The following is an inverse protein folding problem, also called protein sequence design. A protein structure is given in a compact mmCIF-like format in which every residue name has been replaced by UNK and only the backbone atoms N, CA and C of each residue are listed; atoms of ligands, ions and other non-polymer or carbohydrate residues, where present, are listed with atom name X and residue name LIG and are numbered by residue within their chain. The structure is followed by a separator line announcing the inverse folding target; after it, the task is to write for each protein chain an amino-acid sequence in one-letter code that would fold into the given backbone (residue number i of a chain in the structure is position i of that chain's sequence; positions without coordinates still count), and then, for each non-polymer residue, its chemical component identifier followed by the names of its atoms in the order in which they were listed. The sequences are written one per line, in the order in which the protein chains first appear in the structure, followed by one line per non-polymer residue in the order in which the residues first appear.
data_IF_844277495944
#
_entry.id   IF_844277495944
#
_cell.length_a   1.000
_cell.length_b   1.000
_cell.length_c   1.000
_cell.angle_alpha   90.00
_cell.angle_beta   90.00
_cell.angle_gamma   90.00
#
_symmetry.space_group_name_H-M   'P 1'
#
loop_
_entity.id
_entity.type
_entity.pdbx_description
1 polymer ?
#
# COMPACT_ATOMS: atom_id res chain seq x y z
N UNK A 1 -10.45 -13.13 5.47
CA UNK A 1 -9.91 -12.64 4.03
C UNK A 1 -11.20 -12.82 2.81
N UNK A 2 -11.86 -13.88 2.94
CA UNK A 2 -12.70 -13.76 1.45
C UNK A 2 -14.30 -12.76 1.90
N UNK A 3 -14.44 -12.49 3.16
CA UNK A 3 -15.45 -11.48 3.61
C UNK A 3 -15.42 -9.87 2.93
N UNK A 4 -14.01 -9.61 2.51
CA UNK A 4 -13.46 -8.36 2.31
C UNK A 4 -13.27 -8.30 1.26
N UNK A 5 -12.64 -9.43 0.30
CA UNK A 5 -12.48 -9.50 -1.64
C UNK A 5 -13.88 -9.34 -2.05
N UNK A 6 -14.98 -10.04 -1.55
CA UNK A 6 -16.89 -10.12 -1.64
C UNK A 6 -16.84 -8.74 -2.13
N UNK A 7 -17.06 -8.30 -0.39
CA UNK A 7 -17.31 -6.98 -0.47
C UNK A 7 -16.96 -5.72 -1.58
N UNK A 8 -15.38 -5.55 -2.00
CA UNK A 8 -14.84 -4.93 -2.80
C UNK A 8 -15.43 -5.30 -4.24
N UNK A 9 -15.43 -6.36 -4.28
CA UNK A 9 -15.80 -6.73 -5.86
C UNK A 9 -17.68 -6.30 -5.83
N UNK A 10 -18.50 -5.99 -4.94
CA UNK A 10 -19.40 -6.30 -5.45
C UNK A 10 -19.70 -4.20 -4.93
N UNK A 11 -18.88 -3.60 -4.62
CA UNK A 11 -18.74 -2.24 -4.49
C UNK A 11 -18.24 -1.30 -5.91
N UNK A 12 -16.96 -2.15 -6.32
CA UNK A 12 -16.45 -2.39 -7.88
C UNK A 12 -17.96 -2.36 -8.96
N UNK A 13 -18.60 -3.25 -8.58
CA UNK A 13 -19.82 -3.52 -9.77
C UNK A 13 -20.73 -2.68 -9.70
N UNK A 14 -20.99 -1.98 -8.00
CA UNK A 14 -21.77 -0.47 -8.18
C UNK A 14 -21.35 0.47 -8.41
N UNK A 15 -19.93 0.93 -8.64
CA UNK A 15 -19.25 1.95 -9.02
C UNK A 15 -19.09 1.72 -10.69
N UNK A 16 -19.05 0.56 -11.37
CA UNK A 16 -19.25 0.22 -12.56
C UNK A 16 -20.58 1.08 -12.95
N UNK A 17 -21.36 0.15 -12.29
CA UNK A 17 -23.04 0.66 -12.70
C UNK A 17 -23.07 1.97 -12.45
N UNK A 18 -22.90 2.95 -11.58
CA UNK A 18 -23.18 4.10 -11.07
C UNK A 18 -22.32 5.11 -12.26
N UNK A 19 -21.32 4.70 -12.69
CA UNK A 19 -20.41 4.94 -13.88
C UNK A 19 -21.57 5.00 -15.36
N UNK A 20 -22.15 4.03 -15.42
CA UNK A 20 -22.94 4.49 -16.52
C UNK A 20 -23.84 5.20 -16.83
N UNK A 21 -24.91 4.97 -15.46
CA UNK A 21 -26.06 5.81 -14.86
C UNK A 21 -25.77 6.98 -14.71
N UNK A 22 -24.76 7.71 -13.82
CA UNK A 22 -24.35 9.06 -14.07
C UNK A 22 -24.48 9.58 -14.85
N UNK A 23 -23.50 9.45 -15.98
CA UNK A 23 -23.54 10.22 -17.17
C UNK A 23 -24.10 10.30 -18.17
N UNK A 24 -25.19 9.15 -18.38
CA UNK A 24 -26.74 8.88 -19.23
C UNK A 24 -27.56 9.90 -18.26
N UNK A 25 -28.09 9.77 -17.25
CA UNK A 25 -29.00 10.84 -16.50
C UNK A 25 -27.92 12.12 -16.71
N UNK A 26 -27.17 12.90 -16.37
CA UNK A 26 -26.42 13.69 -16.61
C UNK A 26 -26.71 14.45 -17.95
N UNK A 27 -26.48 13.74 -19.26
CA UNK A 27 -26.81 13.60 -20.79
C UNK A 27 -28.05 14.28 -20.93
N UNK A 28 -28.97 13.49 -20.74
CA UNK A 28 -30.22 13.39 -21.06
C UNK A 28 -31.16 14.35 -20.01
N UNK A 29 -30.92 14.37 -18.94
CA UNK A 29 -31.98 15.27 -17.76
C UNK A 29 -31.59 16.41 -17.28
N UNK A 30 -30.26 16.82 -17.62
CA UNK A 30 -29.69 18.22 -17.53
C UNK A 30 -29.24 18.84 -18.58
N UNK A 31 -29.19 18.31 -19.70
CA UNK A 31 -28.22 18.52 -20.98
C UNK A 31 -26.82 19.53 -20.89
N UNK A 32 -26.07 19.15 -19.88
CA UNK A 32 -25.32 19.44 -19.44
C UNK A 32 -23.78 18.38 -20.52
N UNK A 33 -23.07 19.16 -21.68
CA UNK A 33 -21.95 18.35 -21.77
C UNK A 33 -21.03 17.40 -21.02
N UNK A 34 -20.98 16.01 -21.18
CA UNK A 34 -19.77 15.34 -20.33
C UNK A 34 -18.90 15.56 -19.97
N UNK A 35 -17.87 16.33 -21.42
CA UNK A 35 -17.09 17.31 -21.04
C UNK A 35 -16.50 17.73 -19.90
N UNK A 36 -17.39 18.72 -19.33
CA UNK A 36 -17.94 19.91 -18.17
C UNK A 36 -17.68 19.44 -16.65
N UNK A 37 -18.70 18.21 -16.30
CA UNK A 37 -18.94 17.57 -15.43
C UNK A 37 -17.97 16.03 -15.17
N UNK A 38 -17.25 15.52 -16.09
CA UNK A 38 -16.52 14.52 -16.11
C UNK A 38 -17.60 13.30 -15.29
N UNK A 39 -18.77 13.12 -15.74
CA UNK A 39 -19.56 12.35 -14.89
C UNK A 39 -19.04 11.16 -13.96
N UNK A 40 -18.40 10.46 -15.57
CA UNK A 40 -17.96 9.31 -15.81
C UNK A 40 -16.46 8.90 -14.75
N UNK A 41 -15.43 9.78 -14.53
CA UNK A 41 -14.50 9.66 -13.56
C UNK A 41 -14.33 9.58 -12.00
N UNK A 42 -15.81 10.55 -11.25
CA UNK A 42 -16.13 9.97 -10.04
C UNK A 42 -16.11 8.74 -9.79
N UNK A 43 -17.36 7.54 -10.16
CA UNK A 43 -17.36 6.42 -9.81
C UNK A 43 -15.65 5.50 -9.83
N UNK A 44 -15.69 5.89 -11.10
CA UNK A 44 -14.18 5.27 -11.27
C UNK A 44 -13.46 5.71 -9.97
N UNK A 45 -12.30 6.57 -9.88
CA UNK A 45 -11.90 7.63 -8.76
C UNK A 45 -12.33 6.67 -7.55
N UNK A 46 -13.70 6.92 -7.01
CA UNK A 46 -14.16 5.93 -5.80
C UNK A 46 -13.63 4.82 -6.18
N UNK A 47 -13.50 3.78 -7.02
CA UNK A 47 -13.94 2.41 -7.09
C UNK A 47 -12.25 2.31 -6.69
N UNK A 48 -11.34 2.89 -7.12
CA UNK A 48 -9.90 2.95 -7.08
C UNK A 48 -9.30 2.75 -5.93
N UNK A 49 -9.86 4.38 -4.83
CA UNK A 49 -9.80 4.66 -3.76
C UNK A 49 -9.71 3.71 -2.85
N UNK A 50 -11.53 3.19 -2.86
CA UNK A 50 -12.15 2.04 -2.09
C UNK A 50 -11.75 0.66 -2.39
N UNK A 51 -12.04 0.36 -3.42
CA UNK A 51 -11.57 -1.04 -3.84
C UNK A 51 -10.11 -1.31 -4.32
N UNK A 52 -9.79 -0.41 -4.12
CA UNK A 52 -8.01 -0.89 -4.74
C UNK A 52 -7.32 -0.68 -6.06
N UNK A 53 -6.23 -0.91 -6.50
CA UNK A 53 -5.59 -0.92 -7.68
C UNK A 53 -6.26 -1.25 -8.75
N UNK A 54 -6.77 -2.88 -8.58
CA UNK A 54 -6.46 -4.16 -9.55
C UNK A 54 -8.11 -3.72 -9.76
N UNK A 55 -9.07 -3.47 -9.11
CA UNK A 55 -10.73 -3.22 -9.27
C UNK A 55 -10.80 -1.81 -9.82
N UNK A 56 -9.82 -0.95 -9.66
CA UNK A 56 -10.12 0.25 -10.19
C UNK A 56 -9.71 0.65 -11.68
N UNK A 57 -8.66 -0.12 -11.79
CA UNK A 57 -7.78 0.16 -13.25
C UNK A 57 -9.31 -1.32 -14.32
N UNK A 58 -9.83 -2.15 -13.53
CA UNK A 58 -11.16 -3.14 -14.51
C UNK A 58 -11.85 -2.00 -14.45
N UNK A 59 -12.73 -1.05 -13.49
CA UNK A 59 -13.48 -0.36 -13.18
C UNK A 59 -13.79 0.53 -14.44
N UNK A 60 -12.10 1.43 -14.47
CA UNK A 60 -11.84 2.54 -15.18
C UNK A 60 -11.67 1.85 -16.82
N UNK A 61 -11.50 0.68 -17.26
CA UNK A 61 -11.26 0.33 -18.62
C UNK A 61 -12.73 -0.18 -19.13
N UNK A 62 -13.33 -1.19 -17.91
CA UNK A 62 -15.21 -1.25 -18.58
C UNK A 62 -15.85 -0.41 -18.65
N UNK A 63 -15.89 0.79 -18.04
CA UNK A 63 -16.92 1.58 -17.45
C UNK A 63 -17.15 2.49 -18.82
N UNK A 64 -16.01 3.13 -19.26
CA UNK A 64 -16.27 3.71 -20.95
C UNK A 64 -16.79 2.89 -21.54
N UNK A 65 -16.17 1.51 -22.20
CA UNK A 65 -16.14 0.40 -23.01
C UNK A 65 -17.92 0.27 -23.04
N UNK A 66 -18.23 -0.20 -21.88
CA UNK A 66 -19.72 -0.50 -21.75
C UNK A 66 -20.68 0.66 -21.70
N UNK A 67 -20.23 1.71 -21.48
CA UNK A 67 -21.17 3.28 -21.73
C UNK A 67 -21.11 3.48 -23.39
N UNK A 68 -19.96 3.08 -23.96
CA UNK A 68 -20.20 3.09 -25.66
C UNK A 68 -21.09 2.19 -26.01
N UNK A 69 -20.88 0.95 -26.18
CA UNK A 69 -21.98 -0.69 -25.99
C UNK A 69 -23.42 0.31 -25.85
N UNK A 70 -23.30 -0.09 -24.83
CA UNK A 70 -24.68 0.62 -24.33
C UNK A 70 -25.53 2.02 -25.14
N UNK A 71 -25.07 3.18 -25.10
CA UNK A 71 -25.36 4.37 -25.27
C UNK A 71 -25.17 5.28 -26.58
N UNK A 72 -23.85 4.43 -26.87
CA UNK A 72 -23.28 5.23 -28.24
C UNK A 72 -21.85 5.92 -27.71
N UNK A 73 -22.00 6.23 -26.72
CA UNK A 73 -21.06 7.70 -26.15
C UNK A 73 -20.07 6.76 -24.85
N UNK A 74 -18.81 7.07 -24.80
CA UNK A 74 -18.09 7.69 -25.74
C UNK A 74 -17.98 7.44 -27.08
N UNK A 75 -17.95 7.60 -28.32
CA UNK A 75 -17.71 7.36 -29.84
C UNK A 75 -16.25 6.66 -29.64
N UNK A 76 -16.91 5.26 -30.58
CA UNK A 76 -15.52 4.31 -30.72
C UNK A 76 -14.54 4.82 -31.29
N UNK A 77 -14.18 5.95 -31.74
CA UNK A 77 -13.37 6.38 -32.42
C UNK A 77 -13.01 7.94 -32.36
N UNK A 78 -12.62 8.55 -31.85
CA UNK A 78 -11.04 8.79 -31.24
C UNK A 78 -10.99 8.38 -29.71
N UNK A 79 -12.54 8.74 -29.10
CA UNK A 79 -12.54 9.04 -27.77
C UNK A 79 -12.51 8.23 -26.63
N UNK A 80 -13.14 6.92 -27.53
CA UNK A 80 -12.63 5.55 -26.10
C UNK A 80 -11.84 5.16 -25.88
N UNK A 81 -10.37 4.86 -26.65
CA UNK A 81 -9.49 4.63 -26.46
C UNK A 81 -9.03 5.77 -25.31
N UNK A 82 -8.96 7.29 -25.53
CA UNK A 82 -8.19 7.77 -24.97
C UNK A 82 -8.94 7.85 -23.58
N UNK A 83 -10.09 7.59 -23.11
CA UNK A 83 -11.28 7.91 -22.00
C UNK A 83 -10.77 6.55 -21.41
N UNK A 84 -10.93 5.16 -22.04
CA UNK A 84 -10.33 4.19 -21.27
C UNK A 84 -8.97 4.03 -21.01
N UNK A 85 -8.35 4.85 -21.55
CA UNK A 85 -6.73 4.58 -21.07
C UNK A 85 -6.43 5.67 -19.63
N UNK A 86 -7.26 6.83 -19.95
CA UNK A 86 -7.58 7.68 -18.68
C UNK A 86 -8.11 7.66 -17.81
N UNK A 87 -9.28 6.62 -17.44
CA UNK A 87 -10.23 6.19 -16.56
C UNK A 87 -9.22 4.62 -15.49
N UNK A 88 -8.61 3.98 -17.01
CA UNK A 88 -8.03 2.96 -16.22
C UNK A 88 -6.71 3.10 -15.54
N UNK A 89 -6.02 4.42 -15.88
CA UNK A 89 -5.07 5.07 -15.10
C UNK A 89 -5.36 5.65 -13.95
N UNK A 90 -6.54 6.33 -13.43
CA UNK A 90 -7.47 6.66 -12.82
C UNK A 90 -7.31 5.98 -11.23
N UNK A 91 -8.10 4.63 -11.89
CA UNK A 91 -8.23 3.77 -10.66
C UNK A 91 -7.47 3.14 -10.43
N UNK A 92 -6.28 2.94 -11.13
CA UNK A 92 -5.03 2.57 -10.95
C UNK A 92 -4.07 2.83 -10.12
N UNK A 93 -3.94 3.92 -10.31
CA UNK A 93 -2.95 4.97 -9.84
C UNK A 93 -3.27 5.21 -8.38
N UNK A 94 -4.57 6.06 -8.12
CA UNK A 94 -5.42 6.39 -7.44
C UNK A 94 -5.49 5.46 -6.05
N UNK A 95 -5.63 4.32 -6.32
CA UNK A 95 -5.43 2.79 -5.80
C UNK A 95 -4.53 2.60 -5.01
N UNK A 96 -3.13 2.14 -6.17
CA UNK A 96 -1.94 2.18 -5.76
C UNK A 96 -1.39 3.04 -4.64
N UNK A 97 -1.60 4.38 -4.55
CA UNK A 97 -1.14 5.38 -4.41
C UNK A 97 -1.81 5.68 -2.70
N UNK A 98 -3.74 4.88 -2.58
CA UNK A 98 -4.22 4.87 -1.43
C UNK A 98 -3.89 3.48 -0.75
N UNK A 99 -3.45 2.52 -1.12
CA UNK A 99 -3.09 1.40 -0.84
C UNK A 99 -1.84 1.41 0.05
N UNK A 100 -1.03 2.25 -0.56
CA UNK A 100 0.68 2.37 -0.12
C UNK A 100 0.51 3.62 0.93
N UNK A 101 -0.16 4.03 1.05
CA UNK A 101 -0.53 5.53 2.07
C UNK A 101 -2.14 5.49 2.38
N UNK A 102 -2.50 5.05 3.29
CA UNK A 102 -3.62 5.02 3.89
C UNK A 102 -4.53 6.50 4.38
N UNK A 103 -4.07 7.19 4.61
CA UNK A 103 -4.41 8.80 4.60
C UNK A 103 -4.63 9.41 3.55
N UNK A 104 -3.84 9.26 2.72
CA UNK A 104 -3.39 10.27 1.76
C UNK A 104 -4.58 10.13 0.35
N UNK A 105 -5.86 10.22 1.01
CA UNK A 105 -7.22 10.53 -0.09
C UNK A 105 -6.84 11.88 -0.94
N UNK A 106 -6.25 13.14 -0.28
CA UNK A 106 -5.78 14.12 -1.74
C UNK A 106 -4.66 13.47 -2.81
N UNK A 107 -3.80 13.03 -2.04
CA UNK A 107 -2.24 12.83 -2.92
C UNK A 107 -3.01 11.75 -3.78
N UNK A 108 -3.65 10.32 -3.54
CA UNK A 108 -4.18 9.88 -4.08
C UNK A 108 -4.95 10.01 -5.34
N UNK A 109 -5.62 11.11 -5.45
CA UNK A 109 -6.60 11.35 -5.70
C UNK A 109 -6.42 12.46 -7.04
N UNK A 110 -4.88 13.73 -6.62
CA UNK A 110 -4.15 14.12 -7.40
C UNK A 110 -3.22 13.53 -8.13
N UNK A 111 -2.30 12.81 -7.79
CA UNK A 111 -1.81 11.95 -7.98
C UNK A 111 -2.60 10.97 -9.57
N UNK A 112 -3.60 10.09 -9.40
CA UNK A 112 -4.79 9.57 -10.57
C UNK A 112 -4.76 10.64 -11.31
N UNK A 113 -5.50 11.60 -10.92
CA UNK A 113 -5.88 12.66 -12.20
C UNK A 113 -4.62 13.02 -13.12
N UNK A 114 -3.46 13.21 -12.31
CA UNK A 114 -1.87 13.76 -13.32
C UNK A 114 -2.00 12.43 -14.09
N UNK A 115 -1.39 11.48 -13.37
CA UNK A 115 -1.44 10.40 -14.37
C UNK A 115 -1.76 9.64 -15.39
N UNK A 116 -3.51 10.39 -15.02
CA UNK A 116 -4.10 9.66 -16.37
C UNK A 116 -4.49 11.07 -17.50
N UNK A 117 -4.15 11.73 -17.21
CA UNK A 117 -3.94 13.18 -18.37
C UNK A 117 -2.72 12.71 -18.86
N UNK A 118 -1.41 12.15 -18.27
CA UNK A 118 -0.89 12.40 -18.71
C UNK A 118 -0.77 10.84 -19.89
N UNK A 119 -1.56 9.65 -19.98
CA UNK A 119 -1.74 8.88 -20.67
C UNK A 119 -2.22 8.95 -21.70
N UNK A 120 -3.58 10.17 -21.58
CA UNK A 120 -4.50 10.75 -22.26
C UNK A 120 -3.66 11.41 -23.17
N UNK A 121 -2.72 11.84 -23.14
CA UNK A 121 -1.68 12.70 -23.92
C UNK A 121 -1.16 11.98 -24.91
N UNK A 122 -0.79 10.80 -24.20
CA UNK A 122 0.12 9.91 -25.07
C UNK A 122 -0.46 8.50 -25.75
N UNK A 123 -1.91 8.34 -25.45
CA UNK A 123 -2.49 8.26 -26.48
C UNK A 123 -3.20 8.87 -27.67
N UNK A 124 -3.17 10.13 -27.25
CA UNK A 124 -3.76 11.57 -28.15
C UNK A 124 -2.85 10.99 -29.11
N UNK A 125 -1.65 11.74 -28.66
CA UNK A 125 -0.31 11.78 -30.10
C UNK A 125 -0.01 10.40 -30.58
N UNK A 126 -0.28 9.73 -29.52
CA UNK A 126 0.48 7.81 -30.87
C UNK A 126 -1.56 8.11 -31.85
N UNK A 127 -2.32 8.08 -31.68
CA UNK A 127 -3.47 8.14 -32.76
C UNK A 127 -3.20 9.11 -33.51
N UNK A 128 -3.10 10.58 -33.44
CA UNK A 128 -2.64 11.56 -34.06
C UNK A 128 -1.04 11.32 -35.43
N UNK A 129 -0.44 10.38 -34.31
CA UNK A 129 0.82 10.39 -35.77
C UNK A 129 0.31 9.16 -36.35
N UNK A 130 -0.63 8.14 -36.34
CA UNK A 130 -1.16 6.97 -36.74
C UNK A 130 -2.30 7.25 -37.49
N UNK A 131 -2.67 8.70 -37.55
CA UNK A 131 -3.82 8.98 -38.75
C UNK A 131 -3.32 10.47 -39.95
N UNK A 132 -1.78 10.45 -39.75
CA UNK A 132 -1.35 11.66 -41.16
C UNK A 132 -0.95 13.04 -39.87
N UNK A 133 -1.96 13.09 -38.99
CA UNK A 133 -1.86 14.75 -38.40
C UNK A 133 -3.38 14.88 -38.57
N UNK A 134 -4.82 14.58 -39.25
CA UNK A 134 -5.88 14.45 -39.33
C UNK A 134 -6.27 14.96 -38.36
N UNK A 135 -6.37 15.15 -37.02
CA UNK A 135 -6.64 15.70 -35.54
C UNK A 135 -5.92 16.61 -34.97
N UNK A 136 -6.33 17.93 -35.17
CA UNK A 136 -6.00 19.28 -34.64
C UNK A 136 -5.65 19.73 -32.86
N UNK A 137 -4.43 19.55 -32.62
CA UNK A 137 -3.91 19.76 -31.57
C UNK A 137 -4.51 20.63 -30.56
N UNK A 138 -5.48 22.11 -31.74
CA UNK A 138 -6.03 23.16 -31.05
C UNK A 138 -7.05 22.45 -29.78
N UNK A 139 -7.36 21.19 -30.21
CA UNK A 139 -8.28 20.69 -29.82
C UNK A 139 -8.21 19.79 -28.40
N UNK A 140 -7.05 20.08 -27.84
CA UNK A 140 -6.49 19.18 -26.67
C UNK A 140 -6.88 20.33 -25.72
N UNK A 141 -6.81 21.67 -25.93
CA UNK A 141 -6.25 22.70 -25.02
C UNK A 141 -7.51 23.21 -24.95
N UNK A 142 -8.61 23.00 -25.55
CA UNK A 142 -9.76 22.96 -25.42
C UNK A 142 -10.81 22.16 -24.08
N UNK A 143 -10.65 21.20 -24.80
CA UNK A 143 -10.45 19.73 -23.63
C UNK A 143 -10.37 20.12 -22.18
N UNK A 144 -9.16 20.12 -22.07
CA UNK A 144 -8.56 21.11 -20.73
C UNK A 144 -9.08 21.47 -19.84
N UNK A 145 -9.18 22.84 -20.78
CA UNK A 145 -10.01 24.01 -19.87
C UNK A 145 -11.56 23.83 -19.40
N UNK A 146 -11.92 22.89 -20.52
CA UNK A 146 -13.53 22.59 -20.55
C UNK A 146 -13.91 21.70 -18.75
N UNK A 147 -12.33 20.60 -19.34
CA UNK A 147 -12.35 19.59 -17.86
C UNK A 147 -12.61 20.42 -16.52
N UNK A 148 -12.13 21.67 -16.16
CA UNK A 148 -11.64 22.34 -15.17
C UNK A 148 -12.91 22.42 -14.10
N UNK A 149 -13.72 22.42 -14.28
CA UNK A 149 -15.23 22.60 -13.67
C UNK A 149 -15.29 21.20 -12.72
N UNK A 150 -15.21 20.15 -13.70
CA UNK A 150 -15.08 18.61 -13.55
C UNK A 150 -14.11 17.86 -12.44
N UNK A 151 -13.05 18.96 -12.23
CA UNK A 151 -11.51 18.48 -11.72
C UNK A 151 -12.15 19.20 -10.20
N UNK A 152 -12.65 20.52 -10.46
CA UNK A 152 -12.70 21.58 -9.51
C UNK A 152 -13.95 20.49 -7.93
N UNK A 153 -14.94 19.87 -9.47
CA UNK A 153 -16.30 19.42 -8.30
C UNK A 153 -15.34 17.92 -8.02
N UNK A 154 -14.41 17.17 -8.44
CA UNK A 154 -14.36 15.84 -7.98
C UNK A 154 -13.36 15.95 -6.62
N UNK A 155 -12.49 17.06 -6.84
CA UNK A 155 -11.42 16.95 -5.58
C UNK A 155 -12.29 17.70 -4.36
N UNK A 156 -13.82 18.53 -4.43
CA UNK A 156 -14.76 18.79 -3.69
C UNK A 156 -15.15 17.63 -2.82
N UNK A 157 -15.69 17.04 -4.13
CA UNK A 157 -17.11 15.51 -3.91
C UNK A 157 -16.29 14.47 -3.38
N UNK A 158 -14.91 13.88 -4.27
CA UNK A 158 -15.19 12.37 -3.46
C UNK A 158 -14.25 12.47 -2.44
N UNK A 159 -13.53 13.28 -1.71
CA UNK A 159 -12.76 13.38 -0.26
C UNK A 159 -13.87 12.49 0.41
N UNK A 160 -15.24 13.47 0.96
CA UNK A 160 -16.14 13.00 1.81
C UNK A 160 -16.66 12.03 1.24
N UNK A 161 -17.07 11.66 0.35
CA UNK A 161 -17.40 10.23 -0.24
C UNK A 161 -16.73 9.00 0.27
N UNK A 162 -15.67 9.09 0.27
CA UNK A 162 -14.80 8.24 0.64
C UNK A 162 -15.00 7.62 2.32
N UNK A 163 -14.45 8.91 3.01
CA UNK A 163 -14.32 8.97 4.27
C UNK A 163 -15.72 8.36 4.78
N UNK A 164 -16.46 8.98 4.38
CA UNK A 164 -18.55 8.03 4.43
C UNK A 164 -18.28 6.86 3.84
N UNK A 165 -17.98 5.90 2.93
CA UNK A 165 -18.12 4.97 2.84
C UNK A 165 -17.07 3.85 3.71
N UNK A 166 -15.91 4.23 4.02
CA UNK A 166 -15.01 3.79 5.06
C UNK A 166 -15.47 3.81 6.27
N UNK A 167 -15.87 5.12 6.79
CA UNK A 167 -16.86 4.44 7.89
C UNK A 167 -18.02 3.84 8.12
N UNK A 168 -18.77 3.63 7.24
CA UNK A 168 -20.10 2.72 7.02
C UNK A 168 -19.83 1.72 7.01
N UNK A 169 -18.45 1.22 6.40
CA UNK A 169 -18.12 -0.31 6.04
C UNK A 169 -17.24 -0.79 7.76
N UNK A 170 -16.31 0.54 7.86
CA UNK A 170 -15.53 -0.06 9.13
C UNK A 170 -14.50 0.12 8.51
N UNK A 171 -13.99 0.11 7.32
CA UNK A 171 -12.32 -0.14 6.82
C UNK A 171 -11.14 0.15 7.39
N UNK A 172 -11.67 1.39 8.02
CA UNK A 172 -10.36 2.08 8.55
C UNK A 172 -10.60 1.53 9.70
N UNK A 173 -11.65 0.72 10.95
CA UNK A 173 -11.75 0.18 11.60
C UNK A 173 -10.35 -0.76 11.89
N UNK A 174 -10.55 -1.50 10.72
CA UNK A 174 -10.79 -2.99 10.59
C UNK A 174 -9.14 -3.28 10.92
N UNK A 175 -8.29 -1.52 10.12
CA UNK A 175 -6.93 -1.99 10.31
C UNK A 175 -6.20 -1.43 10.97
N UNK A 176 -6.76 -0.81 11.93
CA UNK A 176 -6.62 -0.48 13.40
C UNK A 176 -6.73 -1.65 14.49
N UNK A 177 -7.80 -1.65 14.34
CA UNK A 177 -8.33 -3.01 14.99
C UNK A 177 -7.49 -4.53 14.98
N UNK A 178 -7.16 -4.87 13.38
CA UNK A 178 -5.93 -5.54 13.48
C UNK A 178 -5.24 -5.76 13.85
N UNK A 179 -4.41 -4.09 13.73
CA UNK A 179 -3.07 -4.00 14.83
C UNK A 179 -3.14 -4.42 15.87
N UNK A 180 -4.20 -3.52 16.87
CA UNK A 180 -4.39 -3.90 18.32
C UNK A 180 -4.58 -5.31 18.37
N UNK A 181 -5.09 -6.01 17.50
CA UNK A 181 -5.70 -7.11 18.03
C UNK A 181 -4.12 -8.23 17.90
N UNK A 182 -3.17 -7.65 17.09
CA UNK A 182 -1.78 -8.33 16.63
C UNK A 182 -1.16 -8.10 18.31
N UNK A 183 -1.17 -7.16 18.62
CA UNK A 183 -0.36 -6.69 19.88
C UNK A 183 -1.56 -6.68 21.41
N UNK A 184 -2.44 -8.23 21.07
CA UNK A 184 -3.38 -8.12 22.36
C UNK A 184 -3.06 -9.74 22.64
N UNK A 185 -4.28 -9.34 23.69
CA UNK A 185 -4.08 -11.30 24.33
C UNK A 185 -3.30 -12.01 25.36
N UNK A 186 -2.85 -12.46 26.40
CA UNK A 186 -2.73 -13.22 26.59
C UNK A 186 -1.44 -13.51 26.24
N UNK A 187 -1.35 -14.27 25.13
CA UNK A 187 -0.14 -14.74 24.56
C UNK A 187 1.14 -13.37 24.33
N UNK A 188 0.66 -12.42 23.81
CA UNK A 188 1.58 -10.89 23.91
C UNK A 188 1.96 -10.47 25.05
N UNK A 189 0.93 -10.31 25.93
CA UNK A 189 1.19 -9.63 27.78
C UNK A 189 2.77 -10.66 27.68
N UNK A 190 2.35 -12.05 27.69
CA UNK A 190 3.14 -13.30 28.37
C UNK A 190 4.40 -13.05 27.67
N UNK A 191 4.08 -12.91 26.21
CA UNK A 191 5.93 -12.79 25.46
C UNK A 191 6.75 -11.13 26.38
N UNK A 192 5.61 -10.12 26.51
CA UNK A 192 6.17 -8.84 26.79
C UNK A 192 6.76 -9.00 28.65
N UNK A 193 6.09 -10.11 28.93
CA UNK A 193 6.84 -10.43 30.71
C UNK A 193 7.74 -11.65 30.30
N UNK A 194 7.94 -12.10 29.40
CA UNK A 194 9.10 -13.42 29.52
C UNK A 194 10.03 -12.41 28.95
N UNK A 195 10.05 -11.77 27.79
CA UNK A 195 11.22 -10.75 27.32
C UNK A 195 11.97 -9.86 28.02
N UNK A 196 11.12 -9.11 29.83
CA UNK A 196 11.61 -8.33 30.31
C UNK A 196 12.38 -9.05 31.53
N UNK A 197 12.26 -10.23 31.83
CA UNK A 197 12.33 -11.28 32.35
C UNK A 197 13.94 -11.33 31.46
N UNK A 198 15.08 -11.93 32.76
CA UNK A 198 16.26 -12.52 32.04
C UNK A 198 15.97 -14.18 31.97
N UNK A 199 16.03 -14.40 30.54
CA UNK A 199 16.01 -15.89 30.36
C UNK A 199 14.79 -16.13 28.96
N UNK A 200 14.66 -14.99 28.46
CA UNK A 200 13.96 -15.09 26.86
C UNK A 200 14.60 -13.82 25.84
N UNK A 201 15.01 -13.91 24.96
CA UNK A 201 15.22 -12.52 24.15
C UNK A 201 14.06 -12.55 22.86
N UNK A 202 13.66 -13.83 22.35
CA UNK A 202 12.66 -13.77 21.40
C UNK A 202 11.30 -14.40 21.46
N UNK A 203 9.99 -14.33 21.39
CA UNK A 203 9.25 -14.85 21.28
C UNK A 203 8.37 -14.66 20.13
N UNK A 204 7.74 -15.88 19.50
CA UNK A 204 6.90 -15.57 18.21
C UNK A 204 5.41 -16.01 18.33
N UNK A 205 4.31 -15.74 18.17
CA UNK A 205 2.86 -15.73 18.24
C UNK A 205 2.45 -15.73 16.84
N UNK A 206 2.19 -16.21 16.34
CA UNK A 206 0.64 -16.84 15.50
C UNK A 206 -0.76 -17.40 15.77
N UNK A 207 -1.80 -16.62 15.78
CA UNK A 207 -3.31 -16.52 15.90
C UNK A 207 -3.34 -16.41 17.40
N UNK A 208 -2.75 -15.90 17.76
CA UNK A 208 -2.90 -15.31 19.12
C UNK A 208 -2.19 -16.35 20.52
N UNK A 209 -1.24 -17.41 19.57
CA UNK A 209 -0.55 -18.43 20.46
C UNK A 209 0.93 -18.13 20.41
N UNK A 210 1.48 -18.21 21.58
CA UNK A 210 3.23 -18.86 21.22
C UNK A 210 3.38 -19.85 20.77
N UNK A 211 4.44 -19.27 19.20
CA UNK A 211 4.50 -20.84 18.37
C UNK A 211 5.89 -21.41 18.57
N UNK A 212 6.79 -20.04 19.21
CA UNK A 212 8.22 -20.49 19.47
C UNK A 212 8.60 -19.55 20.25
N UNK A 213 9.79 -20.15 21.19
CA UNK A 213 10.41 -18.77 22.44
C UNK A 213 12.09 -19.47 21.87
N UNK A 214 13.26 -18.54 21.90
CA UNK A 214 14.40 -18.91 22.05
C UNK A 214 14.87 -17.81 22.76
N UNK A 215 16.12 -18.00 23.41
CA UNK A 215 17.15 -17.34 24.22
C UNK A 215 18.70 -17.18 23.27
N UNK A 216 19.30 -15.85 24.21
CA UNK A 216 20.57 -15.71 23.41
C UNK A 216 20.57 -14.47 23.38
N UNK A 217 21.97 -13.82 21.89
CA UNK A 217 22.96 -12.85 22.56
C UNK A 217 22.67 -12.09 20.91
N UNK A 218 22.33 -11.34 20.89
CA UNK A 218 22.17 -10.33 19.67
C UNK A 218 20.92 -10.98 18.39
N UNK A 219 21.18 -10.83 17.15
CA UNK A 219 20.76 -11.66 16.10
C UNK A 219 20.68 -12.99 16.11
N UNK A 220 21.47 -13.78 17.14
CA UNK A 220 21.68 -15.25 16.85
C UNK A 220 20.42 -16.02 17.23
N UNK A 221 19.62 -15.57 17.96
CA UNK A 221 18.35 -16.44 17.64
C UNK A 221 17.56 -16.30 17.19
N UNK A 222 17.52 -14.89 16.62
CA UNK A 222 16.83 -15.21 15.42
C UNK A 222 17.03 -15.85 13.85
N UNK A 223 18.25 -15.73 13.55
CA UNK A 223 19.20 -16.87 12.55
C UNK A 223 18.92 -18.02 12.96
N UNK A 224 19.03 -18.63 14.15
CA UNK A 224 19.08 -20.27 14.67
C UNK A 224 17.57 -20.15 14.89
N UNK A 225 16.45 -20.02 14.58
CA UNK A 225 14.92 -19.78 14.22
C UNK A 225 14.78 -20.24 12.59
N UNK A 226 15.52 -19.14 12.21
CA UNK A 226 15.34 -18.98 10.30
C UNK A 226 16.35 -20.05 9.41
N UNK A 227 17.24 -20.48 9.77
CA UNK A 227 17.79 -21.94 9.90
C UNK A 227 16.92 -22.87 9.88
N UNK A 228 16.32 -23.14 11.40
CA UNK A 228 16.22 -24.46 11.31
C UNK A 228 14.32 -24.31 10.84
N UNK A 229 13.68 -23.32 10.52
CA UNK A 229 12.38 -23.49 10.60
C UNK A 229 11.98 -22.06 9.94
N UNK A 230 12.21 -21.55 8.72
CA UNK A 230 11.92 -20.14 8.72
C UNK A 230 11.01 -20.03 8.37
N UNK A 231 9.77 -20.83 8.12
CA UNK A 231 8.31 -20.67 7.84
C UNK A 231 7.02 -20.83 9.48
N UNK A 232 8.32 -20.26 10.63
CA UNK A 232 7.55 -19.79 11.98
C UNK A 232 7.70 -18.26 11.63
N UNK A 233 8.35 -17.43 10.78
CA UNK A 233 8.22 -16.22 10.71
C UNK A 233 6.88 -15.74 10.04
N UNK A 234 6.45 -16.18 8.93
CA UNK A 234 5.45 -16.46 7.74
C UNK A 234 4.15 -15.35 9.06
N UNK A 235 3.65 -14.53 9.10
CA UNK A 235 2.64 -13.88 9.75
C UNK A 235 2.44 -13.94 10.69
N UNK A 236 3.56 -13.88 11.55
CA UNK A 236 3.97 -13.87 12.77
C UNK A 236 4.03 -12.47 13.22
N UNK A 237 3.67 -12.69 14.72
CA UNK A 237 4.26 -11.64 15.42
C UNK A 237 5.52 -11.80 16.05
N UNK A 238 6.67 -11.07 16.13
CA UNK A 238 7.90 -10.92 16.61
C UNK A 238 7.95 -10.18 17.73
N UNK A 239 8.12 -10.99 18.95
CA UNK A 239 8.50 -9.60 20.24
C UNK A 239 9.86 -10.27 20.54
N UNK A 240 10.83 -9.27 20.48
CA UNK A 240 12.13 -9.04 20.53
C UNK A 240 12.52 -8.19 21.65
N UNK A 241 13.55 -8.58 22.53
CA UNK A 241 14.12 -7.15 23.70
C UNK A 241 14.28 -6.35 22.97
N UNK A 242 15.51 -6.47 21.51
CA UNK A 242 16.26 -5.24 21.18
C UNK A 242 16.16 -5.35 19.41
N UNK A 243 15.65 -4.76 18.52
CA UNK A 243 14.84 -4.42 17.15
C UNK A 243 16.11 -3.72 16.90
N UNK A 244 17.02 -4.04 15.96
CA UNK A 244 18.02 -2.88 15.10
C UNK A 244 17.91 -2.98 13.79
N UNK A 245 18.26 -2.80 12.77
CA UNK A 245 18.20 -3.10 10.97
C UNK A 245 18.64 -4.61 10.74
N UNK A 246 19.73 -4.85 11.38
CA UNK A 246 20.05 -5.96 11.09
C UNK A 246 19.22 -7.03 11.78
N UNK A 247 18.57 -6.94 12.76
CA UNK A 247 17.33 -8.16 12.93
C UNK A 247 15.97 -8.04 12.28
N UNK A 248 15.61 -6.93 12.07
CA UNK A 248 14.76 -6.22 10.78
C UNK A 248 14.79 -6.65 9.83
N UNK A 249 15.93 -7.13 8.93
CA UNK A 249 16.00 -7.66 7.73
C UNK A 249 15.70 -9.04 7.87
N UNK A 250 16.25 -9.62 9.11
CA UNK A 250 15.67 -11.22 9.32
C UNK A 250 14.40 -11.42 9.55
N UNK A 251 13.79 -10.24 10.34
CA UNK A 251 12.22 -10.57 10.19
C UNK A 251 11.64 -10.03 8.71
N UNK A 252 12.03 -9.73 8.22
CA UNK A 252 11.27 -8.62 6.90
C UNK A 252 11.64 -10.47 5.88
N UNK A 253 12.81 -11.05 6.00
CA UNK A 253 13.36 -12.17 5.24
C UNK A 253 12.24 -13.17 5.61
N UNK A 254 12.22 -13.39 6.51
CA UNK A 254 11.48 -14.29 7.48
C UNK A 254 9.85 -14.22 7.15
N UNK A 255 9.19 -13.28 6.58
CA UNK A 255 8.25 -12.69 6.10
C UNK A 255 6.83 -12.24 7.00
N UNK A 256 7.63 -11.77 8.95
CA UNK A 256 7.04 -11.25 9.80
C UNK A 256 6.13 -10.40 9.15
N UNK A 257 4.68 -10.93 10.12
CA UNK A 257 3.75 -9.93 9.64
C UNK A 257 4.10 -8.21 10.93
N UNK A 258 4.35 -9.07 12.63
CA UNK A 258 4.32 -7.85 12.96
C UNK A 258 5.57 -7.86 13.84
N UNK A 259 5.73 -6.68 14.55
CA UNK A 259 6.93 -6.55 15.72
C UNK A 259 6.88 -5.99 16.71
N UNK A 260 7.33 -6.51 17.83
CA UNK A 260 7.39 -5.70 18.88
C UNK A 260 8.77 -5.65 19.77
N UNK A 261 9.48 -4.62 20.30
CA UNK A 261 10.63 -4.53 20.74
C UNK A 261 10.76 -3.29 22.58
N UNK A 262 11.06 -4.01 23.64
CA UNK A 262 10.88 -2.96 24.18
C UNK A 262 11.98 -1.60 23.73
N UNK A 263 12.83 -2.04 22.73
CA UNK A 263 13.98 -0.91 22.31
C UNK A 263 14.00 -1.35 20.92
N UNK A 264 14.00 -0.20 20.22
CA UNK A 264 14.35 -0.24 18.77
C UNK A 264 15.20 1.11 18.38
N UNK A 265 15.92 0.49 17.22
CA UNK A 265 16.84 1.53 16.78
C UNK A 265 16.17 2.59 15.85
N UNK A 266 15.96 4.01 15.13
CA UNK A 266 15.35 4.40 14.30
C UNK A 266 15.69 3.92 12.85
N UNK A 267 16.69 2.89 12.60
CA UNK A 267 17.20 2.80 11.36
C UNK A 267 16.53 1.43 11.27
N UNK A 268 15.74 0.43 12.10
CA UNK A 268 15.42 -0.85 12.64
C UNK A 268 14.02 -0.47 12.43
N UNK A 269 13.33 0.61 12.89
CA UNK A 269 11.87 1.21 12.66
C UNK A 269 11.49 1.58 11.02
N UNK A 270 12.39 2.18 10.94
CA UNK A 270 12.27 2.66 9.54
C UNK A 270 12.19 1.52 8.37
N UNK A 271 12.77 0.49 8.44
CA UNK A 271 13.26 -0.48 7.82
C UNK A 271 12.05 -1.22 7.49
N UNK A 272 11.52 -1.80 9.34
CA UNK A 272 10.52 -2.21 9.30
C UNK A 272 9.17 -1.53 8.46
N UNK A 273 8.98 -0.72 8.74
CA UNK A 273 7.60 -0.19 8.02
C UNK A 273 7.77 0.27 6.90
N UNK A 274 8.70 0.59 6.22
CA UNK A 274 9.46 0.17 4.82
C UNK A 274 8.55 -0.42 4.19
N UNK A 275 8.94 -1.43 4.55
CA UNK A 275 8.09 -3.34 4.07
C UNK A 275 6.83 -3.49 4.68
N UNK A 276 6.49 -2.82 5.11
CA UNK A 276 4.94 -2.95 5.78
C UNK A 276 4.67 -3.87 6.97
N UNK A 277 5.94 -4.29 7.85
CA UNK A 277 5.55 -4.92 8.89
C UNK A 277 5.03 -3.74 10.02
N UNK A 278 4.19 -4.25 10.76
CA UNK A 278 3.45 -3.63 11.98
C UNK A 278 4.16 -4.00 12.94
N UNK A 279 4.96 -2.49 13.89
CA UNK A 279 5.40 -2.08 14.67
C UNK A 279 4.57 -1.34 15.80
N UNK A 280 5.37 -1.98 17.38
CA UNK A 280 5.33 -1.25 18.24
C UNK A 280 6.77 -1.58 19.25
N UNK A 281 7.00 -0.19 19.80
CA UNK A 281 8.27 -0.39 20.44
C UNK A 281 7.97 0.47 21.90
N UNK A 282 8.83 -0.39 23.11
CA UNK A 282 8.55 0.91 24.36
C UNK A 282 9.75 2.05 24.18
N UNK A 283 10.81 2.19 23.60
CA UNK A 283 11.53 3.29 23.03
C UNK A 283 12.07 2.99 22.12
N UNK A 284 12.23 4.22 21.22
CA UNK A 284 12.88 4.28 20.42
C UNK A 284 14.31 5.12 20.57
N UNK A 285 15.49 4.55 19.89
CA UNK A 285 16.66 5.04 20.24
C UNK A 285 17.66 5.56 18.52
N UNK A 286 18.72 6.08 18.53
CA UNK A 286 19.27 6.70 16.86
C UNK A 286 19.91 5.39 16.76
N UNK A 287 21.49 4.82 18.13
CA UNK A 287 22.14 3.90 17.52
C UNK A 287 21.83 2.58 18.43
N UNK A 288 22.01 1.46 18.35
CA UNK A 288 22.32 0.31 18.81
C UNK A 288 23.99 0.10 18.96
N UNK A 289 24.76 0.43 20.24
CA UNK A 289 26.20 0.52 21.10
C UNK A 289 26.11 -0.38 21.34
N UNK A 290 27.66 -1.51 20.49
CA UNK A 290 28.86 -2.13 20.85
C UNK A 290 28.28 -2.69 22.40
N UNK A 291 29.01 -3.98 22.86
CA UNK A 291 28.69 -4.35 24.20
C UNK A 291 30.05 -3.22 24.96
N UNK A 292 30.80 -3.42 24.91
CA UNK A 292 32.04 -2.03 25.28
C UNK A 292 31.58 -0.89 25.24
N UNK A 293 30.20 -0.24 24.67
CA UNK A 293 30.28 0.81 24.21
C UNK A 293 30.65 1.76 23.67
N UNK A 294 31.96 1.35 23.09
CA UNK A 294 32.56 2.02 22.31
C UNK A 294 32.38 2.45 20.77
N UNK A 295 31.53 1.82 20.39
CA UNK A 295 30.74 2.41 19.33
C UNK A 295 29.52 1.19 18.34
N UNK A 296 29.36 1.75 17.35
CA UNK A 296 28.29 1.00 17.26
C UNK A 296 27.93 -1.05 16.75
N UNK A 297 26.94 -1.25 17.27
CA UNK A 297 27.16 -2.36 17.30
C UNK A 297 27.46 -3.45 15.72
N UNK A 298 28.16 -4.02 15.74
CA UNK A 298 28.76 -4.57 14.06
C UNK A 298 27.92 -5.45 13.74
N UNK A 299 26.91 -5.86 14.23
CA UNK A 299 26.30 -6.26 13.28
C UNK A 299 24.97 -5.53 12.04
N UNK A 300 24.80 -4.61 13.43
CA UNK A 300 23.95 -3.34 13.19
C UNK A 300 24.53 -2.35 11.82
N UNK A 301 26.46 -2.54 12.06
CA UNK A 301 27.06 -1.46 10.83
C UNK A 301 27.13 -2.38 9.79
N UNK A 302 27.09 -3.60 9.58
CA UNK A 302 27.43 -4.18 8.46
C UNK A 302 26.30 -4.23 7.41
N UNK A 303 24.90 -4.11 8.09
CA UNK A 303 23.73 -3.44 7.39
C UNK A 303 23.51 -2.09 6.69
N UNK A 304 23.88 -1.48 7.47
CA UNK A 304 23.62 -0.02 6.98
C UNK A 304 23.50 0.80 5.75
N UNK A 305 24.10 0.02 5.07
CA UNK A 305 24.38 0.48 3.57
C UNK A 305 23.17 -0.52 2.89
N UNK A 306 22.76 -1.42 3.18
CA UNK A 306 21.45 -2.73 2.33
C UNK A 306 20.42 -2.30 2.88
N UNK A 307 19.38 -1.83 1.77
CA UNK A 307 18.12 -2.40 1.84
C UNK A 307 17.74 -2.98 1.49
N UNK A 308 18.61 -4.47 0.77
CA UNK A 308 17.45 -5.90 0.60
C UNK A 308 17.99 -7.04 1.71
N UNK A 309 16.83 -7.39 1.81
CA UNK A 309 16.53 -8.15 3.19
C UNK A 309 17.31 -9.86 2.67
N UNK A 310 17.51 -9.89 1.68
CA UNK A 310 18.75 -11.26 1.14
C UNK A 310 19.70 -10.90 1.30
N UNK A 311 20.62 -9.54 0.99
CA UNK A 311 21.87 -9.36 0.93
C UNK A 311 22.45 -8.83 2.09
N UNK A 312 21.37 -8.48 2.84
CA UNK A 312 21.18 -8.44 4.39
C UNK A 312 21.12 -9.47 5.50
N UNK A 313 20.93 -10.55 4.96
CA UNK A 313 21.10 -11.31 5.67
C UNK A 313 22.31 -12.42 5.32
N UNK A 314 22.75 -11.99 4.22
CA UNK A 314 24.05 -12.59 3.63
C UNK A 314 25.47 -11.89 4.79
N UNK A 315 25.36 -10.44 4.93
CA UNK A 315 26.50 -9.52 5.16
C UNK A 315 25.98 -10.26 6.65
N UNK A 316 25.02 -10.31 7.20
CA UNK A 316 24.83 -10.92 8.65
C UNK A 316 25.20 -11.97 9.21
N UNK A 317 25.56 -12.99 8.29
CA UNK A 317 26.40 -14.54 8.27
C UNK A 317 27.50 -14.28 8.03
N UNK A 318 28.03 -13.62 7.47
CA UNK A 318 29.44 -13.27 7.04
C UNK A 318 30.04 -12.74 8.67
N UNK A 319 29.31 -11.46 8.73
CA UNK A 319 29.75 -10.69 9.96
C UNK A 319 29.73 -11.86 11.28
N UNK A 320 28.70 -12.51 11.28
CA UNK A 320 29.23 -13.63 12.60
C UNK A 320 29.99 -14.45 12.13
N UNK A 321 30.53 -14.81 10.83
CA UNK A 321 31.73 -15.96 10.95
C UNK A 321 32.66 -14.75 11.28
N UNK A 322 33.14 -13.55 10.49
CA UNK A 322 34.21 -12.90 11.02
C UNK A 322 34.59 -12.69 12.89
N UNK A 323 33.04 -12.63 13.27
CA UNK A 323 33.52 -12.03 15.16
C UNK A 323 33.70 -13.57 15.88
N UNK A 324 33.33 -14.99 15.58
CA UNK A 324 33.70 -15.77 15.83
C UNK A 324 35.02 -16.04 15.60
N UNK A 325 35.81 -15.35 14.79
CA UNK A 325 37.41 -16.20 14.47
C UNK A 325 38.08 -15.11 15.06
N UNK A 326 37.51 -14.04 15.42
CA UNK A 326 38.10 -12.94 16.45
C UNK A 326 37.92 -13.12 17.71
N UNK A 327 36.88 -14.10 18.28
CA UNK A 327 37.28 -14.52 19.89
C UNK A 327 37.96 -15.74 19.76
#
# INVERSE_FOLDING_TARGET
MARDTNRKLILAGLFVALGLIIPYFTGHAFGVPGTVLLPMHIPVLLCGLVCGPKLGALAGLLTPVLSSVLTGMPPAFPVLPMMAGELMTYGLVSGLIRTRFTRAVYPSLVGGMMAGRVVYGLIFAALVLGTNGAFQGASVFAAVSMGLPGIVLQLILIPPIVLGIERLLGMETNRKEQTELLFAGRAYEEAQDAIAKEGTSVVLIRNGEIIHRADGRGVSPLIAIYEEEPTLFKDALVVDRLIGKAAAMILVKGGAKAAYANTMSKAGEAFLQKNGVQIQAGRVIDLISNRDNTGICPMERSVMHTEDPDEGYALLQETIQQLRKAN
#
